data_IF_067488637586
#
_entry.id   IF_067488637586
#
_cell.length_a   1.000
_cell.length_b   1.000
_cell.length_c   1.000
_cell.angle_alpha   90.00
_cell.angle_beta   90.00
_cell.angle_gamma   90.00
#
_symmetry.space_group_name_H-M   'P 1'
#
loop_
_entity.id
_entity.type
_entity.pdbx_description
1 polymer ?
#
# COMPACT_ATOMS: atom_id res chain seq x y z
N UNK A 1 5.46 -8.00 -31.01
CA UNK A 1 6.09 -8.62 -29.92
C UNK A 1 5.50 -7.15 -29.35
N UNK A 2 4.84 -6.69 -28.58
CA UNK A 2 4.91 -5.31 -28.08
C UNK A 2 6.05 -5.40 -27.37
N UNK A 3 6.94 -3.99 -27.29
CA UNK A 3 7.97 -4.16 -26.90
C UNK A 3 7.72 -4.27 -24.84
N UNK A 4 8.73 -4.85 -24.38
CA UNK A 4 8.46 -4.73 -22.85
C UNK A 4 9.39 -3.40 -22.42
N UNK A 5 8.14 -2.48 -22.11
CA UNK A 5 8.50 -1.52 -21.91
C UNK A 5 9.71 -2.11 -20.47
N UNK A 6 10.80 -1.18 -20.59
CA UNK A 6 11.93 -1.51 -19.54
C UNK A 6 11.50 -0.93 -17.94
N UNK A 7 11.60 -2.19 -17.14
CA UNK A 7 10.96 -1.50 -15.62
C UNK A 7 11.09 -0.43 -15.07
N UNK A 8 12.85 0.38 -15.85
CA UNK A 8 13.07 1.60 -15.03
C UNK A 8 11.78 2.69 -15.69
N UNK A 9 10.68 2.99 -16.64
CA UNK A 9 10.07 3.56 -16.88
C UNK A 9 8.90 3.39 -15.53
N UNK A 10 8.57 2.39 -15.72
CA UNK A 10 7.74 2.23 -14.13
C UNK A 10 8.20 2.68 -13.01
N UNK A 11 9.22 2.41 -12.84
CA UNK A 11 10.28 3.15 -11.42
C UNK A 11 9.72 4.39 -11.61
N UNK A 12 10.22 4.67 -12.65
CA UNK A 12 10.17 6.92 -13.00
C UNK A 12 9.14 7.00 -13.02
N UNK A 13 7.49 6.43 -13.43
CA UNK A 13 6.37 6.90 -13.66
C UNK A 13 5.97 6.89 -11.96
N UNK A 14 6.11 5.80 -11.26
CA UNK A 14 6.02 5.81 -9.98
C UNK A 14 6.81 6.85 -8.67
N UNK A 15 7.83 7.06 -9.18
CA UNK A 15 8.77 8.55 -8.79
C UNK A 15 7.91 9.76 -8.91
N UNK A 16 7.10 9.89 -9.61
CA UNK A 16 7.19 11.24 -10.29
C UNK A 16 6.01 12.02 -9.16
N UNK A 17 5.60 11.42 -8.49
CA UNK A 17 4.79 12.46 -7.53
C UNK A 17 5.94 12.54 -5.89
N UNK A 18 6.65 11.41 -6.05
CA UNK A 18 7.86 12.32 -5.14
C UNK A 18 8.94 13.02 -4.82
N UNK A 19 9.12 13.82 -6.49
CA UNK A 19 9.93 14.93 -7.09
C UNK A 19 9.33 16.37 -6.30
N UNK A 20 8.20 16.54 -5.96
CA UNK A 20 7.55 17.69 -5.49
C UNK A 20 7.64 17.36 -3.48
N UNK A 21 8.15 16.41 -3.71
CA UNK A 21 8.32 15.88 -1.94
C UNK A 21 9.80 16.87 -0.91
N UNK A 22 10.80 16.32 -1.96
CA UNK A 22 11.91 16.59 -1.86
C UNK A 22 12.34 17.91 -1.31
N UNK A 23 11.61 18.76 -2.02
CA UNK A 23 12.15 20.33 -1.54
C UNK A 23 11.40 20.88 -0.39
N UNK A 24 10.41 20.43 0.35
CA UNK A 24 10.07 20.61 1.57
C UNK A 24 10.98 20.43 2.60
N UNK A 25 11.67 19.38 2.73
CA UNK A 25 12.48 18.36 3.33
C UNK A 25 13.59 19.48 3.94
N UNK A 26 13.97 20.56 3.18
CA UNK A 26 15.10 21.64 3.27
C UNK A 26 14.79 22.93 3.47
N UNK A 27 13.48 23.31 3.65
CA UNK A 27 12.48 24.31 4.17
C UNK A 27 12.06 24.43 5.54
N UNK A 28 12.55 25.54 6.05
CA UNK A 28 12.17 25.56 7.22
C UNK A 28 10.73 26.01 7.72
N UNK A 29 10.07 26.21 6.58
CA UNK A 29 8.42 26.00 6.80
C UNK A 29 7.53 24.85 6.88
N UNK A 30 7.40 25.03 7.98
CA UNK A 30 6.55 23.34 8.56
C UNK A 30 5.14 23.07 7.72
N UNK A 31 3.97 24.32 7.13
CA UNK A 31 3.45 24.18 6.24
C UNK A 31 3.92 22.88 4.84
N UNK A 32 4.84 23.44 4.71
CA UNK A 32 5.25 22.47 3.46
C UNK A 32 5.42 21.12 3.59
N UNK A 33 6.18 20.64 4.84
CA UNK A 33 6.51 19.38 5.03
C UNK A 33 4.51 18.79 5.93
N UNK A 34 4.03 19.56 6.14
CA UNK A 34 2.73 18.85 6.17
C UNK A 34 2.12 18.79 4.66
N UNK A 35 1.95 19.36 4.04
CA UNK A 35 2.07 19.10 2.43
C UNK A 35 2.54 17.50 2.19
N UNK A 36 3.83 17.42 2.63
CA UNK A 36 4.63 16.42 2.36
C UNK A 36 3.71 15.07 3.18
N UNK A 37 4.00 15.23 4.15
CA UNK A 37 3.18 13.95 5.44
C UNK A 37 1.71 13.60 4.70
N UNK A 38 0.86 14.45 4.25
CA UNK A 38 -0.26 14.08 3.68
C UNK A 38 -0.19 13.40 1.83
N UNK A 39 0.40 13.88 1.36
CA UNK A 39 0.58 13.63 -0.13
C UNK A 39 1.46 12.01 0.06
N UNK A 40 2.66 11.65 0.75
CA UNK A 40 3.43 10.42 1.16
C UNK A 40 2.21 9.63 1.33
N UNK A 41 1.24 9.71 2.47
CA UNK A 41 0.50 8.87 3.06
C UNK A 41 -0.66 8.33 2.14
N UNK A 42 -1.39 9.28 1.43
CA UNK A 42 -2.02 8.99 0.27
C UNK A 42 -1.61 8.46 -0.81
N UNK A 43 -0.20 8.70 -1.46
CA UNK A 43 0.72 7.97 -2.56
C UNK A 43 0.57 6.48 -1.98
N UNK A 44 1.19 6.44 -0.95
CA UNK A 44 1.32 5.03 -0.48
C UNK A 44 0.54 4.41 -0.11
N UNK A 45 -0.90 4.61 0.29
CA UNK A 45 -2.30 3.68 0.37
C UNK A 45 -2.83 3.35 -1.10
N UNK A 46 -2.51 4.76 -2.22
CA UNK A 46 -2.80 4.27 -3.58
C UNK A 46 -2.27 2.98 -4.07
N UNK A 47 -0.68 3.12 -4.18
CA UNK A 47 -0.07 2.07 -4.91
C UNK A 47 -0.08 0.89 -4.13
N UNK A 48 -0.26 0.63 -2.60
CA UNK A 48 -0.57 -0.35 -1.93
C UNK A 48 -2.21 -1.25 -2.33
N UNK A 49 -3.23 -0.16 -2.24
CA UNK A 49 -4.41 -0.57 -2.98
C UNK A 49 -4.28 -1.15 -4.44
N UNK A 50 -3.68 -0.60 -5.40
CA UNK A 50 -3.71 -0.67 -6.85
C UNK A 50 -2.66 -2.46 -6.94
N UNK A 51 -1.30 -2.57 -5.88
CA UNK A 51 -0.68 -3.92 -5.81
C UNK A 51 -1.48 -4.79 -5.70
N UNK A 52 -2.57 -4.72 -4.40
CA UNK A 52 -3.31 -5.87 -3.84
C UNK A 52 -4.55 -5.95 -4.92
N UNK A 53 -5.08 -5.13 -5.58
CA UNK A 53 -6.50 -4.92 -7.01
C UNK A 53 -5.78 -6.28 -7.94
N UNK A 54 -4.50 -6.45 -8.39
CA UNK A 54 -3.39 -7.07 -9.35
C UNK A 54 -4.52 -8.38 -9.63
N UNK A 55 -4.83 -9.52 -8.04
CA UNK A 55 -4.99 -10.65 -7.88
C UNK A 55 -6.57 -10.77 -8.37
N UNK A 56 -7.41 -9.63 -7.63
CA UNK A 56 -8.85 -9.90 -7.87
C UNK A 56 -9.24 -9.56 -9.32
N UNK A 57 -8.89 -8.43 -9.50
CA UNK A 57 -9.10 -7.74 -10.61
C UNK A 57 -8.52 -9.09 -12.09
N UNK A 58 -7.61 -9.75 -11.88
CA UNK A 58 -7.69 -11.59 -12.96
C UNK A 58 -9.00 -11.93 -13.42
N UNK A 59 -9.28 -11.91 -11.94
CA UNK A 59 -10.37 -12.73 -11.69
C UNK A 59 -11.98 -12.28 -12.55
N UNK A 60 -12.06 -10.88 -11.83
CA UNK A 60 -13.06 -10.02 -12.36
C UNK A 60 -13.06 -9.63 -14.19
N UNK A 61 -11.97 -10.00 -14.72
CA UNK A 61 -11.41 -9.45 -15.75
C UNK A 61 -11.55 -10.34 -17.10
N UNK A 62 -11.65 -11.88 -16.35
CA UNK A 62 -10.92 -12.69 -17.00
C UNK A 62 -9.81 -13.10 -17.76
N UNK A 63 -9.00 -12.17 -17.05
CA UNK A 63 -7.31 -12.08 -17.32
C UNK A 63 -7.06 -11.15 -18.76
N UNK A 64 -8.13 -9.68 -18.65
CA UNK A 64 -7.59 -8.80 -19.75
C UNK A 64 -5.97 -8.51 -19.82
N UNK A 65 -5.50 -8.03 -20.59
CA UNK A 65 -4.34 -7.55 -21.21
C UNK A 65 -3.35 -6.79 -19.99
N UNK A 66 -4.32 -5.60 -19.44
CA UNK A 66 -4.05 -4.69 -18.35
C UNK A 66 -4.46 -5.32 -16.97
N UNK A 67 -5.40 -6.32 -16.40
CA UNK A 67 -5.13 -7.30 -15.14
C UNK A 67 -3.72 -8.23 -15.43
N UNK A 68 -3.34 -8.85 -16.54
CA UNK A 68 -1.92 -9.48 -16.84
C UNK A 68 -0.71 -8.54 -16.37
N UNK A 69 -0.78 -7.64 -17.14
CA UNK A 69 0.79 -6.66 -17.05
C UNK A 69 0.42 -6.01 -15.46
N UNK A 70 -0.66 -5.72 -14.66
CA UNK A 70 -0.92 -5.31 -13.39
C UNK A 70 -0.05 -6.49 -12.41
N UNK A 71 -0.55 -7.66 -12.46
CA UNK A 71 -0.42 -8.90 -11.80
C UNK A 71 1.75 -9.18 -12.27
N UNK A 72 1.61 -8.95 -13.18
CA UNK A 72 2.98 -9.28 -13.52
C UNK A 72 4.11 -7.91 -12.80
N UNK A 73 3.55 -6.39 -12.62
CA UNK A 73 4.54 -5.49 -12.03
C UNK A 73 4.04 -5.24 -10.60
N UNK A 74 2.60 -6.04 -10.03
CA UNK A 74 2.41 -5.48 -8.64
C UNK A 74 3.76 -5.63 -7.36
N UNK A 75 4.48 -5.62 -7.59
CA UNK A 75 5.96 -5.68 -6.85
C UNK A 75 5.80 -4.87 -6.60
N UNK A 76 6.60 -4.01 -8.25
CA UNK A 76 6.84 -2.74 -8.26
C UNK A 76 5.61 -1.47 -7.47
N UNK A 77 4.27 -1.78 -7.36
CA UNK A 77 3.63 -0.54 -6.83
C UNK A 77 3.50 -1.27 -5.16
N UNK A 78 3.85 -2.07 -4.84
CA UNK A 78 3.75 -2.86 -3.28
C UNK A 78 5.61 -2.24 -2.74
N UNK A 79 6.32 -1.83 -3.64
CA UNK A 79 7.52 -1.48 -3.25
C UNK A 79 7.33 0.30 -2.87
N UNK A 80 7.10 1.00 -4.40
CA UNK A 80 6.65 2.17 -3.96
C UNK A 80 5.38 2.48 -3.14
N UNK A 81 4.84 1.89 -2.37
CA UNK A 81 3.56 2.29 -1.47
C UNK A 81 4.44 1.70 -0.19
N UNK A 82 6.07 1.00 0.08
CA UNK A 82 6.58 1.07 1.12
C UNK A 82 7.67 2.11 0.85
N UNK A 83 8.26 2.60 0.01
CA UNK A 83 8.99 4.12 -0.02
C UNK A 83 8.26 5.34 0.08
N UNK A 84 7.26 5.61 -0.06
CA UNK A 84 6.23 6.75 -0.05
C UNK A 84 5.61 6.64 1.61
N UNK A 85 5.46 5.21 2.42
CA UNK A 85 5.11 5.44 3.76
C UNK A 85 6.43 5.43 4.51
N UNK A 86 7.76 5.52 3.74
CA UNK A 86 8.95 5.63 4.04
C UNK A 86 9.09 6.87 4.47
N UNK A 87 8.99 7.82 3.33
CA UNK A 87 8.75 9.27 3.55
C UNK A 87 8.19 10.21 4.35
N UNK A 88 6.53 9.22 4.24
CA UNK A 88 5.31 9.52 5.14
C UNK A 88 6.07 9.67 7.03
N UNK A 89 6.23 8.64 7.21
CA UNK A 89 6.99 8.36 8.31
C UNK A 89 8.30 9.04 8.84
N UNK A 90 9.21 9.80 7.68
CA UNK A 90 10.07 10.82 7.91
C UNK A 90 9.85 12.30 8.00
N UNK A 91 8.31 12.49 7.48
CA UNK A 91 7.92 13.63 7.19
C UNK A 91 7.18 13.78 8.36
N UNK A 92 6.43 13.03 9.32
CA UNK A 92 6.28 13.01 10.60
C UNK A 92 7.61 13.14 12.22
N UNK A 93 8.10 12.55 11.86
CA UNK A 93 9.22 12.37 12.77
C UNK A 93 10.10 14.11 12.38
N UNK A 94 9.88 14.37 11.28
CA UNK A 94 11.02 15.96 11.34
C UNK A 94 9.79 16.69 11.82
N UNK A 95 8.81 16.69 11.37
CA UNK A 95 7.67 17.44 11.41
C UNK A 95 7.31 17.42 13.50
N UNK A 96 7.76 16.39 14.02
CA UNK A 96 6.74 16.68 15.63
C UNK A 96 7.95 16.82 16.06
N UNK A 97 9.28 16.96 16.07
CA UNK A 97 10.52 17.37 16.52
C UNK A 97 10.48 16.56 17.84
N UNK A 98 9.67 16.27 18.27
CA UNK A 98 9.71 15.69 20.04
C UNK A 98 10.03 14.69 19.79
N UNK A 99 11.19 13.55 20.72
CA UNK A 99 10.51 12.26 21.00
C UNK A 99 9.96 12.25 22.03
N UNK A 100 9.85 12.47 23.12
CA UNK A 100 9.08 12.82 24.18
C UNK A 100 7.41 12.64 23.88
N UNK A 101 6.91 13.53 22.90
CA UNK A 101 5.63 13.60 22.49
C UNK A 101 5.24 12.15 21.30
N UNK A 102 6.77 12.06 20.56
CA UNK A 102 6.49 11.17 19.16
C UNK A 102 5.79 9.40 20.27
N UNK A 103 6.78 9.21 21.36
CA UNK A 103 6.28 8.21 22.43
C UNK A 103 5.13 8.00 23.76
N UNK A 104 4.72 9.16 23.27
CA UNK A 104 3.16 9.65 24.19
C UNK A 104 2.01 9.49 23.54
N UNK A 105 2.38 9.93 21.94
CA UNK A 105 1.21 9.46 21.37
C UNK A 105 1.24 8.36 20.38
N UNK A 106 2.37 7.24 20.50
CA UNK A 106 2.45 6.10 20.16
C UNK A 106 1.38 5.11 20.23
N UNK A 107 0.92 5.36 21.53
CA UNK A 107 -0.20 4.35 21.81
C UNK A 107 -1.40 4.82 21.45
N UNK A 108 -1.63 6.23 20.97
CA UNK A 108 -3.10 6.94 20.36
C UNK A 108 -3.60 5.21 19.79
N UNK A 109 -4.64 5.29 18.77
CA UNK A 109 -5.15 4.73 18.28
C UNK A 109 -4.81 4.89 16.66
N UNK A 110 -4.79 6.20 16.50
CA UNK A 110 -4.38 6.37 14.98
C UNK A 110 -3.32 6.08 14.84
N UNK A 111 -2.10 6.56 15.86
CA UNK A 111 -0.58 6.94 15.33
C UNK A 111 -0.20 4.93 15.54
N UNK A 112 -1.03 4.40 16.51
CA UNK A 112 -0.80 3.02 16.65
C UNK A 112 -0.63 2.44 15.52
N UNK A 113 -1.24 2.14 14.85
CA UNK A 113 -2.14 1.37 14.10
C UNK A 113 -1.20 1.71 12.68
N UNK A 114 -1.29 2.75 12.43
CA UNK A 114 0.05 3.93 11.53
C UNK A 114 1.61 3.10 11.80
N UNK A 115 1.92 2.92 12.65
CA UNK A 115 3.05 1.98 13.31
C UNK A 115 3.21 0.53 12.57
N UNK A 116 2.26 0.08 13.41
CA UNK A 116 1.93 -1.15 12.97
C UNK A 116 1.77 -1.83 11.60
N UNK A 117 1.45 -0.95 10.88
CA UNK A 117 1.24 -0.59 9.37
C UNK A 117 2.51 -0.63 8.89
N UNK A 118 3.68 0.45 9.20
CA UNK A 118 4.90 0.69 8.96
C UNK A 118 5.49 -0.67 8.62
N UNK A 119 5.84 -1.09 10.16
CA UNK A 119 6.31 -2.20 10.71
C UNK A 119 6.35 -3.38 9.52
N UNK A 120 5.27 -3.73 9.21
CA UNK A 120 4.44 -4.44 8.12
C UNK A 120 4.97 -4.16 6.90
N UNK A 121 5.11 -2.84 6.48
CA UNK A 121 5.28 -2.79 5.29
C UNK A 121 7.15 -2.61 4.94
N UNK A 122 7.64 -2.55 6.29
CA UNK A 122 9.34 -2.67 6.31
C UNK A 122 9.20 -4.32 6.00
N UNK A 123 8.91 -5.25 6.60
CA UNK A 123 8.94 -6.58 6.44
C UNK A 123 8.68 -7.11 5.07
N UNK A 124 7.53 -6.06 4.58
CA UNK A 124 7.35 -6.75 2.95
C UNK A 124 7.65 -6.52 2.17
N UNK A 125 8.93 -5.23 2.47
CA UNK A 125 9.42 -4.90 1.25
C UNK A 125 10.92 -5.51 1.28
N UNK A 126 11.43 -5.56 2.29
CA UNK A 126 12.93 -6.25 2.87
C UNK A 126 12.72 -7.84 2.08
N UNK A 127 11.55 -8.19 2.38
CA UNK A 127 11.59 -9.52 1.49
C UNK A 127 10.94 -9.72 0.03
N UNK A 128 11.26 -8.61 -0.37
CA UNK A 128 10.48 -8.76 -1.72
C UNK A 128 11.63 -8.72 -2.89
N UNK A 129 12.57 -9.17 -2.48
CA UNK A 129 13.68 -9.51 -3.36
C UNK A 129 13.48 -10.69 -3.95
N UNK A 130 14.43 -11.20 -4.69
CA UNK A 130 14.23 -12.93 -5.23
C UNK A 130 15.14 -13.47 -4.65
N UNK A 131 16.42 -12.84 -4.14
CA UNK A 131 17.29 -13.83 -3.10
C UNK A 131 15.86 -14.44 -1.51
N UNK A 132 15.27 -13.38 -1.00
CA UNK A 132 14.49 -13.93 0.00
C UNK A 132 13.36 -14.28 -0.01
N UNK A 133 12.90 -14.51 -1.73
CA UNK A 133 11.67 -15.39 -2.30
C UNK A 133 12.43 -17.10 -1.91
N UNK A 134 13.45 -17.15 -3.03
CA UNK A 134 14.10 -18.40 -2.17
C UNK A 134 14.81 -18.70 -1.12
N UNK A 135 14.87 -18.14 -0.16
CA UNK A 135 15.55 -18.30 0.94
C UNK A 135 14.38 -19.13 1.89
N UNK A 136 13.26 -18.07 1.57
CA UNK A 136 11.72 -18.27 3.14
C UNK A 136 11.10 -19.18 2.28
N UNK A 137 10.97 -19.95 0.92
CA UNK A 137 10.22 -20.53 0.36
C UNK A 137 8.47 -20.52 0.70
N UNK A 138 7.89 -21.12 1.82
CA UNK A 138 6.74 -21.10 2.08
C UNK A 138 6.48 -20.08 2.96
N UNK A 139 7.44 -19.70 3.51
CA UNK A 139 7.14 -18.71 4.73
C UNK A 139 6.81 -17.45 4.06
N UNK A 140 7.55 -17.05 2.95
CA UNK A 140 7.58 -16.25 2.47
C UNK A 140 6.03 -16.06 2.19
N UNK A 141 5.29 -16.59 1.27
CA UNK A 141 3.82 -16.64 0.96
C UNK A 141 2.96 -16.55 2.39
N UNK A 142 3.26 -16.89 3.42
CA UNK A 142 2.65 -16.62 4.38
C UNK A 142 2.84 -15.16 5.02
N UNK A 143 4.06 -14.51 4.88
CA UNK A 143 4.58 -13.28 5.49
C UNK A 143 3.68 -12.35 4.37
N UNK A 144 3.31 -12.33 2.88
CA UNK A 144 3.28 -12.13 2.08
C UNK A 144 2.03 -11.62 1.66
N UNK A 145 0.48 -12.36 2.44
CA UNK A 145 -0.65 -12.33 3.09
C UNK A 145 -0.75 -11.33 4.12
N UNK A 146 -0.34 -11.18 4.67
CA UNK A 146 0.11 -9.74 5.75
C UNK A 146 -0.28 -8.41 4.73
N UNK A 147 -0.02 -8.48 3.93
CA UNK A 147 -0.41 -7.31 2.52
C UNK A 147 -1.64 -6.70 3.12
N UNK A 148 -2.99 -7.41 3.37
CA UNK A 148 -4.07 -7.58 3.48
C UNK A 148 -3.96 -6.74 4.82
N UNK A 149 -3.04 -7.50 5.78
CA UNK A 149 -3.38 -6.67 7.43
C UNK A 149 -2.61 -5.11 7.18
N UNK A 150 -1.66 -5.05 6.40
CA UNK A 150 -1.06 -4.09 6.36
C UNK A 150 -2.24 -2.87 5.97
N UNK A 151 -2.92 -3.29 4.70
CA UNK A 151 -4.03 -2.25 4.04
C UNK A 151 -5.27 -1.91 5.45
N UNK A 152 -5.60 -3.37 6.16
CA UNK A 152 -6.58 -2.73 7.33
C UNK A 152 -6.19 -1.49 8.14
N UNK A 153 -4.80 -1.99 8.62
CA UNK A 153 -4.65 -0.97 9.46
C UNK A 153 -3.99 0.42 8.65
N UNK A 154 -3.59 0.72 7.22
CA UNK A 154 -3.76 1.44 6.92
C UNK A 154 -5.10 2.36 6.24
N UNK A 155 -6.28 1.45 6.74
CA UNK A 155 -7.69 2.23 6.02
C UNK A 155 -7.90 2.30 7.50
N UNK A 156 -7.58 1.84 8.78
CA UNK A 156 -7.77 2.47 10.16
C UNK A 156 -7.00 3.39 10.80
N UNK A 157 -5.66 3.49 10.38
CA UNK A 157 -5.16 4.64 10.60
C UNK A 157 -5.18 5.96 9.79
N UNK A 158 -5.39 6.07 8.66
CA UNK A 158 -6.26 7.22 8.03
C UNK A 158 -7.42 7.67 8.56
N UNK A 159 -8.67 6.11 8.42
CA UNK A 159 -9.74 6.52 8.78
C UNK A 159 -9.92 7.38 10.69
N UNK A 160 -9.31 7.07 11.24
CA UNK A 160 -9.17 7.00 12.53
C UNK A 160 -9.02 8.49 12.86
N UNK A 161 -7.96 9.38 11.79
CA UNK A 161 -6.79 10.72 12.13
C UNK A 161 -8.34 11.45 12.38
N UNK A 162 -8.18 12.61 12.96
CA UNK A 162 -9.08 13.91 13.50
C UNK A 162 -10.12 13.33 14.16
N UNK A 163 -10.19 12.41 14.84
CA UNK A 163 -11.38 11.75 15.31
C UNK A 163 -12.41 10.92 14.89
N UNK A 164 -12.30 10.59 13.48
CA UNK A 164 -13.23 10.04 12.80
C UNK A 164 -13.41 10.50 11.76
N UNK A 165 -13.06 12.41 11.99
CA UNK A 165 -14.11 13.21 11.16
C UNK A 165 -13.47 12.78 9.38
N UNK A 166 -12.35 12.52 9.47
CA UNK A 166 -11.85 12.16 7.44
C UNK A 166 -12.45 11.19 7.05
N UNK A 167 -13.21 10.03 7.82
CA UNK A 167 -13.01 8.47 7.34
C UNK A 167 -13.85 8.37 5.83
N UNK A 168 -14.51 9.35 5.48
CA UNK A 168 -15.34 9.35 3.60
C UNK A 168 -13.60 8.71 2.88
N UNK A 169 -12.77 9.95 3.33
CA UNK A 169 -11.79 9.56 2.11
C UNK A 169 -10.88 8.34 1.91
N UNK A 170 -10.89 7.68 2.81
CA UNK A 170 -9.96 6.24 3.37
C UNK A 170 -11.29 5.35 2.90
N UNK A 171 -12.34 5.85 2.94
CA UNK A 171 -13.49 4.63 2.41
C UNK A 171 -13.51 4.73 0.70
N UNK A 172 -13.80 5.81 0.71
CA UNK A 172 -13.74 6.26 -1.15
C UNK A 172 -12.39 5.35 -1.64
N UNK A 173 -10.99 5.78 -1.33
CA UNK A 173 -9.94 5.56 -2.07
C UNK A 173 -9.87 3.17 -1.68
N UNK A 174 -10.55 2.47 -0.54
CA UNK A 174 -10.13 1.38 -0.53
C UNK A 174 -11.65 0.71 -0.81
N UNK A 175 -12.79 1.06 -1.48
CA UNK A 175 -14.00 0.37 -1.68
C UNK A 175 -13.88 -0.09 -3.00
N UNK A 176 -12.96 0.30 -4.07
CA UNK A 176 -12.61 -0.17 -5.66
C UNK A 176 -11.79 -1.96 -4.93
N UNK A 177 -10.75 -2.10 -4.07
CA UNK A 177 -9.93 -3.18 -3.33
C UNK A 177 -11.27 -4.18 -2.49
N UNK A 178 -12.09 -3.09 -1.55
CA UNK A 178 -13.28 -4.27 -0.84
C UNK A 178 -14.21 -5.09 -1.67
N UNK A 179 -14.48 -3.36 -2.88
CA UNK A 179 -15.76 -4.56 -3.53
C UNK A 179 -14.73 -5.88 -4.78
N UNK A 180 -13.44 -5.82 -4.69
CA UNK A 180 -13.05 -6.85 -6.11
C UNK A 180 -12.59 -7.95 -5.19
N UNK A 181 -12.17 -7.86 -3.34
CA UNK A 181 -12.06 -8.82 -2.75
C UNK A 181 -13.07 -9.60 -2.04
N UNK A 182 -13.84 -8.85 -1.99
CA UNK A 182 -15.42 -9.48 -1.73
C UNK A 182 -16.12 -10.03 -3.02
N UNK A 183 -16.15 -9.84 -4.28
CA UNK A 183 -16.10 -10.41 -5.21
C UNK A 183 -15.08 -12.24 -5.43
N UNK A 184 -14.23 -11.78 -5.15
CA UNK A 184 -12.60 -12.64 -5.18
C UNK A 184 -13.31 -13.35 -4.35
N UNK A 185 -13.90 -13.66 -2.52
CA UNK A 185 -14.34 -14.38 -2.10
C UNK A 185 -15.67 -14.90 -2.44
N UNK A 186 -16.55 -14.39 -2.93
CA UNK A 186 -17.87 -15.18 -3.46
C UNK A 186 -17.85 -15.84 -4.38
N UNK A 187 -16.85 -15.72 -5.36
CA UNK A 187 -16.44 -16.37 -6.92
C UNK A 187 -15.78 -18.15 -5.76
N UNK A 188 -14.69 -18.05 -5.00
CA UNK A 188 -13.84 -19.54 -4.25
C UNK A 188 -14.76 -20.01 -3.47
N UNK A 189 -15.69 -19.06 -2.65
CA UNK A 189 -16.57 -19.85 -1.97
C UNK A 189 -18.17 -20.26 -1.92
N UNK A 190 -18.21 -18.99 -2.48
CA UNK A 190 -20.20 -19.21 -2.45
C UNK A 190 -20.35 -19.47 -3.90
N UNK A 191 -20.01 -19.47 -5.09
CA UNK A 191 -20.27 -19.98 -6.64
C UNK A 191 -20.46 -21.47 -6.12
N UNK A 192 -21.85 -22.02 -6.67
CA UNK A 192 -22.05 -23.00 -6.82
C UNK A 192 -21.50 -23.70 -8.07
N UNK A 193 -20.77 -24.75 -8.06
CA UNK A 193 -19.68 -25.12 -9.33
C UNK A 193 -21.13 -25.89 -10.26
N UNK A 194 -21.44 -26.02 -11.15
CA UNK A 194 -22.31 -26.62 -12.02
C UNK A 194 -21.60 -28.37 -11.79
N UNK A 195 -22.14 -29.53 -11.37
CA UNK A 195 -21.28 -30.01 -11.47
C UNK A 195 -21.63 -30.49 -12.63
N UNK A 196 -20.26 -31.17 -13.14
CA UNK A 196 -20.21 -31.82 -14.20
C UNK A 196 -21.33 -33.24 -14.42
N UNK A 197 -22.19 -32.95 -15.32
CA UNK A 197 -22.75 -34.70 -15.38
C UNK A 197 -21.95 -34.90 -16.65
N UNK A 198 -21.62 -36.31 -15.80
CA UNK A 198 -20.57 -37.17 -16.54
C UNK A 198 -21.65 -37.75 -17.53
#
# INVERSE_FOLDING_TARGET
MPARLSPYWLWLLLALPAMGMISPFFDENTRALRGVLHGSGEFSARFMIISLMATPLMLSTKGSRFARWLRNNRRYFGVAAFAYAAVHTAAYLIGEASLARILAEATEFDLLTGWLAFALFISLAATSMDFAVRKMGLWWKWLQRWTYGAAVLTLLHWASLHNWNGWVAPAVHFAPLAALTLYRLWWMHLRVRPQATA
#
